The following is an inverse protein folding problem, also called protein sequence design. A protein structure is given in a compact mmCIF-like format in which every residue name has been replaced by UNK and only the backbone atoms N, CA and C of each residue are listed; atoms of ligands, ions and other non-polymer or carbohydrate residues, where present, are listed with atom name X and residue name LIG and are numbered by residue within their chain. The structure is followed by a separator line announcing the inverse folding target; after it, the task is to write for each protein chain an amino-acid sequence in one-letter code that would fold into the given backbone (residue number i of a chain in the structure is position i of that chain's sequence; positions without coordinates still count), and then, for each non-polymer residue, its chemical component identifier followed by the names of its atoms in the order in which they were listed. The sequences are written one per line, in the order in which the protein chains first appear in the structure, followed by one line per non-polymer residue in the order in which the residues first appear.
data_IF_378323631299
#
_entry.id   IF_378323631299
#
_cell.length_a   1.000
_cell.length_b   1.000
_cell.length_c   1.000
_cell.angle_alpha   90.00
_cell.angle_beta   90.00
_cell.angle_gamma   90.00
#
_symmetry.space_group_name_H-M   'P 1'
#
loop_
_entity.id
_entity.type
_entity.pdbx_description
1 polymer ?
#
# COMPACT_ATOMS: atom_id res chain seq x y z
N UNK A 1 -6.60 -10.32 8.57
CA UNK A 1 -5.27 -10.73 8.29
C UNK A 1 -5.10 -8.74 8.70
N UNK A 2 -5.43 -7.84 8.22
CA UNK A 2 -5.09 -6.54 8.83
C UNK A 2 -4.71 -6.72 10.55
N UNK A 3 -5.75 -6.97 11.32
CA UNK A 3 -5.49 -7.72 12.84
C UNK A 3 -4.45 -8.28 12.93
N UNK A 4 -4.34 -9.54 12.62
CA UNK A 4 -2.78 -10.21 12.72
C UNK A 4 -1.11 -9.13 11.76
N UNK A 5 -1.92 -8.58 11.17
CA UNK A 5 -0.08 -7.87 10.66
C UNK A 5 0.04 -6.82 12.11
N UNK A 6 -1.22 -6.46 12.61
CA UNK A 6 -1.01 -5.05 13.66
C UNK A 6 -0.44 -6.18 14.58
N UNK A 7 -1.44 -7.25 15.37
CA UNK A 7 -0.70 -8.19 16.59
C UNK A 7 0.68 -8.05 16.18
N UNK A 8 0.97 -8.51 15.33
CA UNK A 8 2.49 -9.15 15.19
C UNK A 8 3.40 -8.03 15.35
N UNK A 9 3.23 -6.89 14.33
CA UNK A 9 4.05 -5.54 15.09
C UNK A 9 3.66 -5.02 16.28
N UNK A 10 2.89 -4.99 16.99
CA UNK A 10 2.63 -4.18 17.89
C UNK A 10 2.52 -5.21 19.25
N UNK A 11 2.50 -5.99 19.18
CA UNK A 11 2.35 -7.41 20.47
C UNK A 11 3.83 -7.54 21.13
N UNK A 12 4.69 -7.43 20.37
CA UNK A 12 6.09 -7.67 21.08
C UNK A 12 6.67 -6.28 21.85
N UNK A 13 5.65 -5.24 21.87
CA UNK A 13 6.20 -4.72 22.46
C UNK A 13 5.21 -3.73 23.26
N UNK A 14 4.04 -4.22 23.09
CA UNK A 14 2.87 -3.47 24.27
C UNK A 14 1.41 -4.45 24.04
N UNK A 15 0.73 -4.47 25.05
CA UNK A 15 -0.55 -5.04 24.99
C UNK A 15 -1.54 -4.44 23.76
N UNK A 16 -2.17 -5.18 22.61
CA UNK A 16 -2.80 -4.48 21.64
C UNK A 16 -4.35 -5.23 22.24
N UNK A 17 -4.91 -4.17 21.81
CA UNK A 17 -6.89 -4.34 21.92
C UNK A 17 -7.17 -3.85 20.70
N UNK A 18 -8.16 -4.65 19.66
CA UNK A 18 -8.47 -4.02 18.07
C UNK A 18 -10.05 -3.98 18.54
N UNK A 19 -10.72 -3.53 18.81
CA UNK A 19 -12.19 -2.74 18.15
C UNK A 19 -12.59 -2.74 17.41
N UNK A 20 -13.46 -3.62 16.97
CA UNK A 20 -13.96 -3.76 15.51
C UNK A 20 -15.36 -2.79 15.73
N UNK A 21 -16.01 -1.92 15.07
CA UNK A 21 -16.89 -0.90 15.05
C UNK A 21 -17.33 -0.82 13.62
N UNK A 22 -17.78 -1.85 13.22
CA UNK A 22 -18.99 -1.79 11.39
C UNK A 22 -20.12 -1.22 11.31
N UNK A 23 -20.71 -0.52 12.29
CA UNK A 23 -21.80 0.00 12.32
C UNK A 23 -21.23 1.76 12.39
N UNK A 24 -19.83 2.06 12.53
CA UNK A 24 -19.12 3.70 12.49
C UNK A 24 -18.49 3.68 11.05
N UNK A 25 -19.21 4.93 10.96
CA UNK A 25 -18.65 5.93 9.58
C UNK A 25 -17.79 7.18 9.97
N UNK A 26 -16.80 6.78 9.35
CA UNK A 26 -15.67 8.32 9.87
C UNK A 26 -15.97 9.06 8.85
N UNK A 27 -16.23 10.25 8.91
CA UNK A 27 -16.70 11.50 8.18
C UNK A 27 -15.67 11.56 6.77
N UNK A 28 -14.25 11.13 6.53
CA UNK A 28 -13.66 11.30 5.66
C UNK A 28 -13.45 10.24 4.71
N UNK A 29 -13.30 8.86 5.13
CA UNK A 29 -13.21 7.67 4.27
C UNK A 29 -13.33 6.35 4.80
N UNK A 30 -14.16 5.20 4.28
CA UNK A 30 -14.88 4.00 4.52
C UNK A 30 -13.61 3.51 5.39
N UNK A 31 -12.54 3.20 4.70
CA UNK A 31 -11.63 2.77 5.35
C UNK A 31 -10.80 3.28 6.00
N UNK A 32 -10.94 3.60 7.78
CA UNK A 32 -10.76 4.43 8.71
C UNK A 32 -10.02 3.29 9.66
N UNK A 33 -9.13 3.71 10.65
CA UNK A 33 -8.64 3.56 11.95
C UNK A 33 -8.33 4.32 12.83
N UNK A 34 -8.48 4.55 14.36
CA UNK A 34 -7.98 5.00 15.01
C UNK A 34 -7.40 4.41 16.29
N UNK A 35 -5.93 5.06 16.18
CA UNK A 35 -5.19 4.28 17.02
C UNK A 35 -5.13 5.05 18.20
N UNK A 36 -5.27 4.68 19.34
CA UNK A 36 -5.30 5.28 20.97
C UNK A 36 -4.58 4.88 21.55
N UNK A 37 -3.48 5.35 22.22
CA UNK A 37 -2.58 5.22 22.98
C UNK A 37 -3.00 5.68 25.00
N UNK A 38 -2.83 4.43 25.49
CA UNK A 38 -3.25 4.53 26.77
C UNK A 38 -1.90 4.55 28.10
N UNK A 39 -2.36 5.00 28.88
CA UNK A 39 -1.63 4.73 30.29
C UNK A 39 -1.58 3.13 30.76
N UNK A 40 -1.15 3.63 31.72
CA UNK A 40 -1.13 1.96 32.70
C UNK A 40 -2.50 1.89 33.56
N UNK A 41 -2.95 3.34 34.11
CA UNK A 41 -4.58 3.55 34.23
C UNK A 41 -5.74 3.31 33.41
N UNK A 42 -5.25 3.18 32.22
CA UNK A 42 -5.86 3.75 31.15
C UNK A 42 -6.83 5.13 30.46
N UNK A 43 -5.83 5.54 31.33
CA UNK A 43 -6.00 7.75 30.13
C UNK A 43 -5.52 7.09 28.93
N UNK A 44 -6.14 8.44 28.12
CA UNK A 44 -5.16 8.58 26.84
C UNK A 44 -4.36 9.37 26.94
N UNK A 45 -3.48 8.81 26.33
CA UNK A 45 -2.02 9.78 26.15
C UNK A 45 -1.97 10.15 25.01
N UNK A 46 -2.75 9.65 23.64
CA UNK A 46 -2.92 10.10 22.22
C UNK A 46 -3.75 9.64 21.46
N UNK A 47 -4.18 10.14 20.45
CA UNK A 47 -4.76 9.33 19.75
C UNK A 47 -4.74 9.45 18.19
N UNK A 48 -4.60 8.84 17.23
CA UNK A 48 -4.35 9.31 15.95
C UNK A 48 -5.07 8.27 15.12
N UNK A 49 -5.68 9.52 13.83
CA UNK A 49 -7.01 8.44 12.77
C UNK A 49 -6.42 8.87 11.31
N UNK A 50 -6.27 7.93 10.89
CA UNK A 50 -5.51 6.94 9.71
C UNK A 50 -6.87 6.83 8.92
N UNK A 51 -6.68 6.99 7.32
CA UNK A 51 -7.69 6.37 6.61
C UNK A 51 -6.61 5.63 5.54
N UNK A 52 -7.08 4.43 5.20
CA UNK A 52 -6.70 3.91 4.02
C UNK A 52 -7.53 4.71 2.91
N UNK A 53 -6.56 4.84 1.78
CA UNK A 53 -7.64 5.74 0.39
C UNK A 53 -7.43 5.03 -0.93
N UNK A 54 -6.92 3.98 -0.75
CA UNK A 54 -6.28 3.31 -1.88
C UNK A 54 -5.37 3.05 -2.62
N UNK A 55 -4.59 2.33 -3.48
CA UNK A 55 -3.42 2.40 -4.00
C UNK A 55 -2.13 2.06 -2.76
N UNK A 56 -2.49 1.98 -1.55
CA UNK A 56 -1.82 2.06 -0.87
C UNK A 56 -1.15 3.00 0.50
N UNK A 57 -1.93 4.30 -0.08
CA UNK A 57 -1.74 5.40 0.28
C UNK A 57 -2.57 5.88 1.68
N UNK A 58 -1.87 6.58 2.91
CA UNK A 58 -2.57 6.60 3.84
C UNK A 58 -2.83 8.29 4.21
N UNK A 59 -3.85 8.78 4.64
CA UNK A 59 -4.14 10.06 5.26
C UNK A 59 -4.64 10.29 6.10
N UNK A 60 -4.28 11.53 7.07
CA UNK A 60 -5.10 11.72 8.31
C UNK A 60 -6.33 12.76 8.59
N UNK A 61 -6.91 12.65 7.19
CA UNK A 61 -8.25 13.13 6.88
C UNK A 61 -7.90 14.90 7.01
N UNK A 62 -6.71 15.15 7.36
CA UNK A 62 -6.75 16.68 7.13
C UNK A 62 -6.73 17.49 6.05
N UNK A 63 -7.34 18.40 5.05
CA UNK A 63 -7.50 19.07 3.81
C UNK A 63 -5.61 19.90 3.60
N UNK A 64 -5.69 18.20 2.35
CA UNK A 64 -4.24 19.47 1.73
C UNK A 64 -2.99 18.01 1.87
N UNK A 65 -3.02 17.57 2.89
CA UNK A 65 -2.25 16.18 2.71
C UNK A 65 -2.73 14.95 2.23
N UNK A 66 -2.85 15.00 0.71
CA UNK A 66 -3.62 13.73 -0.35
C UNK A 66 -2.90 12.88 0.11
N UNK A 67 -1.28 12.40 0.01
CA UNK A 67 -0.81 11.68 0.32
C UNK A 67 0.67 11.76 0.79
N UNK A 68 0.72 11.41 2.03
CA UNK A 68 1.59 11.20 2.60
C UNK A 68 2.79 10.18 2.13
N UNK A 69 3.11 10.78 1.13
CA UNK A 69 4.94 10.65 0.57
C UNK A 69 5.29 10.82 -0.67
N UNK A 70 4.23 11.00 -1.65
CA UNK A 70 4.70 11.24 -3.52
C UNK A 70 4.81 12.62 -3.35
N UNK A 71 6.10 13.10 -3.67
CA UNK A 71 6.29 14.39 -4.65
C UNK A 71 6.01 14.09 -6.06
N UNK A 72 5.13 15.13 -6.44
CA UNK A 72 5.22 15.25 -8.39
C UNK A 72 6.01 15.22 -8.55
N UNK A 73 6.43 14.21 -9.36
CA UNK A 73 7.65 13.57 -10.53
C UNK A 73 7.73 14.10 -11.80
N UNK A 74 6.83 14.38 -12.22
CA UNK A 74 6.18 14.57 -13.82
C UNK A 74 5.25 16.05 -14.28
N UNK A 75 6.25 16.67 -14.73
CA UNK A 75 5.91 18.39 -14.99
C UNK A 75 4.53 18.08 -16.28
N UNK A 76 4.39 17.16 -17.03
CA UNK A 76 3.34 16.60 -18.24
C UNK A 76 2.19 15.61 -17.30
N UNK A 77 0.93 16.40 -17.17
CA UNK A 77 0.11 15.61 -16.38
C UNK A 77 -1.55 15.05 -17.45
N UNK A 78 -0.66 15.38 -18.58
CA UNK A 78 -1.83 14.56 -19.97
C UNK A 78 -0.93 13.39 -20.76
N UNK A 79 -2.09 12.83 -20.97
CA UNK A 79 -1.04 11.81 -22.70
C UNK A 79 -1.10 12.61 -23.63
N UNK A 80 -1.64 13.44 -24.18
CA UNK A 80 -1.30 14.21 -25.38
C UNK A 80 -0.11 15.11 -24.67
N UNK A 81 0.01 15.60 -23.84
CA UNK A 81 1.44 16.96 -23.91
C UNK A 81 2.51 15.40 -23.96
N UNK A 82 2.28 14.52 -23.27
CA UNK A 82 3.77 13.35 -22.99
C UNK A 82 4.03 13.38 -24.15
N UNK A 83 3.13 12.65 -25.20
CA UNK A 83 3.11 12.21 -26.75
C UNK A 83 3.87 13.15 -27.68
N UNK A 84 3.21 14.83 -27.58
CA UNK A 84 3.95 16.01 -28.34
C UNK A 84 5.23 15.68 -27.75
N UNK A 85 6.07 15.36 -26.35
CA UNK A 85 6.74 15.46 -26.24
C UNK A 85 7.65 15.04 -26.87
N UNK A 86 7.19 13.50 -26.82
CA UNK A 86 7.64 12.39 -27.39
C UNK A 86 8.03 12.61 -28.89
N UNK A 87 7.50 12.74 -29.80
CA UNK A 87 7.31 13.43 -30.96
C UNK A 87 8.21 14.77 -31.12
N UNK A 88 8.21 15.26 -30.59
CA UNK A 88 9.33 16.76 -30.46
C UNK A 88 10.34 16.51 -30.47
N UNK A 89 10.65 15.55 -29.88
CA UNK A 89 12.24 15.00 -29.13
C UNK A 89 12.42 14.05 -29.93
N UNK A 90 11.57 13.32 -30.59
CA UNK A 90 12.13 11.86 -31.28
C UNK A 90 12.29 10.87 -30.21
N UNK A 91 11.80 11.12 -29.35
CA UNK A 91 11.90 9.84 -28.00
C UNK A 91 10.31 9.11 -27.77
N UNK A 92 10.65 7.74 -26.75
CA UNK A 92 9.11 7.00 -26.75
C UNK A 92 8.93 7.40 -25.18
N UNK A 93 8.05 6.74 -24.70
CA UNK A 93 7.22 6.98 -23.67
C UNK A 93 8.28 6.54 -21.79
N UNK A 94 9.00 5.40 -22.04
CA UNK A 94 10.08 5.10 -21.24
C UNK A 94 11.09 6.45 -21.19
N UNK A 95 11.32 7.09 -22.16
CA UNK A 95 12.81 7.74 -22.27
C UNK A 95 12.23 8.69 -21.56
N UNK A 96 10.94 9.39 -21.47
CA UNK A 96 10.25 10.49 -20.61
C UNK A 96 10.22 10.49 -19.22
N UNK A 97 9.95 9.07 -18.97
CA UNK A 97 9.67 8.78 -17.85
C UNK A 97 11.01 8.74 -17.13
N UNK A 98 12.32 7.91 -17.70
CA UNK A 98 13.76 7.79 -17.33
C UNK A 98 13.99 9.80 -17.11
N UNK A 99 13.34 10.48 -18.21
CA UNK A 99 14.31 11.61 -18.04
C UNK A 99 13.42 12.57 -16.32
N UNK A 100 12.02 12.05 -16.47
CA UNK A 100 11.61 12.58 -15.13
C UNK A 100 12.33 12.23 -13.81
N UNK A 101 12.01 10.82 -13.41
CA UNK A 101 12.33 9.56 -12.27
C UNK A 101 13.87 10.06 -11.93
N UNK A 102 14.57 9.88 -10.71
CA UNK A 102 15.89 9.63 -10.34
C UNK A 102 16.56 8.07 -11.24
N UNK A 103 17.63 8.58 -11.25
CA UNK A 103 18.82 7.35 -11.58
C UNK A 103 18.63 6.08 -11.10
N UNK A 104 17.72 5.75 -9.90
CA UNK A 104 17.37 4.42 -9.17
C UNK A 104 16.30 3.93 -9.43
N UNK A 105 15.76 4.49 -11.04
CA UNK A 105 14.41 4.08 -11.41
C UNK A 105 14.69 2.74 -11.90
N UNK A 106 15.54 2.41 -12.54
CA UNK A 106 15.86 1.06 -12.98
C UNK A 106 16.15 0.05 -12.12
N UNK A 107 17.19 0.26 -11.16
CA UNK A 107 17.37 -0.38 -9.91
C UNK A 107 16.12 -0.86 -9.32
N UNK A 108 15.33 -0.23 -8.57
CA UNK A 108 13.63 -0.03 -8.42
C UNK A 108 13.18 -1.19 -9.56
N UNK A 109 12.77 -0.72 -9.98
CA UNK A 109 11.86 -1.55 -11.92
C UNK A 109 12.86 -3.30 -11.27
N UNK A 110 14.30 -3.41 -11.58
CA UNK A 110 14.62 -4.74 -11.22
C UNK A 110 13.99 -5.28 -10.27
N UNK A 111 14.25 -4.64 -9.11
CA UNK A 111 13.95 -5.28 -7.85
C UNK A 111 11.68 -5.62 -8.09
N UNK A 112 11.25 -4.77 -8.39
CA UNK A 112 10.22 -4.61 -8.96
C UNK A 112 9.89 -6.23 -9.81
N UNK A 113 10.51 -6.72 -10.56
CA UNK A 113 10.67 -7.45 -11.75
C UNK A 113 11.04 -8.84 -10.61
N UNK A 114 12.18 -9.15 -9.88
CA UNK A 114 12.61 -9.82 -9.31
C UNK A 114 11.09 -10.23 -8.26
N UNK A 115 10.84 -9.44 -7.37
CA UNK A 115 9.61 -9.68 -6.39
C UNK A 115 8.67 -10.04 -7.14
N UNK A 116 7.96 -9.96 -8.71
CA UNK A 116 7.39 -10.55 -9.18
C UNK A 116 7.19 -11.83 -9.34
N UNK A 117 9.06 -12.14 -9.79
CA UNK A 117 8.63 -13.44 -10.37
C UNK A 117 9.20 -14.38 -8.80
N UNK A 118 9.57 -13.66 -8.07
CA UNK A 118 9.44 -14.55 -6.54
C UNK A 118 8.42 -14.75 -5.78
N UNK A 119 7.11 -13.79 -6.34
CA UNK A 119 5.40 -14.35 -5.95
C UNK A 119 5.22 -15.32 -6.69
N UNK A 120 5.69 -15.50 -7.90
CA UNK A 120 5.27 -16.70 -8.81
C UNK A 120 5.69 -17.37 -8.33
N UNK A 121 7.22 -17.56 -8.29
CA UNK A 121 7.39 -18.77 -7.39
C UNK A 121 6.86 -19.75 -6.10
N UNK A 122 6.70 -18.65 -5.05
CA UNK A 122 6.28 -18.83 -3.78
C UNK A 122 4.38 -19.29 -3.99
N UNK A 123 4.22 -18.67 -4.92
CA UNK A 123 2.40 -19.03 -5.57
C UNK A 123 2.35 -20.70 -5.89
N UNK A 124 3.83 -21.23 -6.58
CA UNK A 124 3.82 -22.33 -7.19
C UNK A 124 4.34 -23.24 -6.35
N UNK A 125 4.69 -23.22 -5.48
CA UNK A 125 5.30 -23.77 -4.45
C UNK A 125 4.63 -23.98 -2.87
N UNK A 126 3.39 -23.03 -3.11
CA UNK A 126 2.88 -23.28 -1.99
C UNK A 126 1.54 -24.05 -2.38
N UNK A 127 1.31 -24.85 -1.45
CA UNK A 127 0.32 -25.94 -1.00
C UNK A 127 -0.63 -25.61 -0.14
N UNK A 128 -1.70 -26.26 -0.26
CA UNK A 128 -2.71 -26.50 1.54
C UNK A 128 -3.81 -25.11 0.84
N UNK A 129 -4.57 -24.85 2.04
CA UNK A 129 -5.99 -24.21 1.56
C UNK A 129 -5.54 -22.59 2.38
N UNK A 130 -6.63 -21.84 1.55
CA UNK A 130 -6.35 -20.41 2.06
C UNK A 130 -7.35 -19.99 2.81
N UNK A 131 -6.56 -19.05 3.99
CA UNK A 131 -7.16 -18.45 5.12
C UNK A 131 -8.58 -18.16 4.91
N UNK A 132 -9.42 -18.17 6.02
CA UNK A 132 -10.62 -17.81 6.07
C UNK A 132 -11.75 -18.70 5.78
N UNK A 133 -13.14 -18.39 5.89
CA UNK A 133 -14.09 -18.98 6.25
C UNK A 133 -14.65 -20.30 5.15
N UNK A 134 -13.79 -19.74 3.97
CA UNK A 134 -14.22 -20.54 2.37
C UNK A 134 -13.49 -21.44 2.06
N UNK A 135 -12.44 -22.04 3.08
CA UNK A 135 -11.59 -23.10 3.10
C UNK A 135 -10.94 -23.90 1.25
N UNK A 136 -10.72 -22.92 0.77
CA UNK A 136 -10.15 -22.89 -0.63
C UNK A 136 -9.25 -23.45 -0.95
N UNK A 137 -8.96 -24.54 -1.47
CA UNK A 137 -7.79 -25.08 -1.94
C UNK A 137 -6.90 -24.32 -2.71
N UNK A 138 -5.96 -24.05 -2.34
CA UNK A 138 -4.63 -23.28 -3.53
C UNK A 138 -4.47 -24.31 -5.10
N UNK A 139 -4.66 -23.61 -5.81
CA UNK A 139 -4.39 -24.30 -7.11
C UNK A 139 -3.16 -24.33 -8.20
N UNK A 140 -2.34 -23.71 -8.16
CA UNK A 140 -1.15 -23.10 -8.65
C UNK A 140 -0.10 -24.21 -8.15
N UNK A 141 -0.01 -24.64 -7.42
CA UNK A 141 0.99 -25.86 -6.89
C UNK A 141 0.09 -27.13 -7.64
N UNK A 142 -0.56 -27.33 -7.61
CA UNK A 142 -1.22 -28.80 -8.13
C UNK A 142 -1.80 -28.77 -10.33
N UNK A 143 -0.76 -27.73 -10.66
CA UNK A 143 -1.14 -27.82 -12.11
C UNK A 143 -0.14 -27.83 -12.59
N UNK A 144 1.66 -27.53 -12.08
CA UNK A 144 2.76 -28.46 -12.52
C UNK A 144 3.18 -29.27 -12.14
#
# INVERSE_FOLDING_TARGET
MTDVAIEEVLKPHKTVNIIWQPQTFLPYHPNGMKFVGKDLNGDVIDEWTVYSIGGGAISDGTAGNEELGAKDVYDLNKLADIKQWCYDNGRSFWEYVEKCESDDIWDYLDMVWQTMKQSIRNGLDHEGVLPGPLKLQRKAATII
#
